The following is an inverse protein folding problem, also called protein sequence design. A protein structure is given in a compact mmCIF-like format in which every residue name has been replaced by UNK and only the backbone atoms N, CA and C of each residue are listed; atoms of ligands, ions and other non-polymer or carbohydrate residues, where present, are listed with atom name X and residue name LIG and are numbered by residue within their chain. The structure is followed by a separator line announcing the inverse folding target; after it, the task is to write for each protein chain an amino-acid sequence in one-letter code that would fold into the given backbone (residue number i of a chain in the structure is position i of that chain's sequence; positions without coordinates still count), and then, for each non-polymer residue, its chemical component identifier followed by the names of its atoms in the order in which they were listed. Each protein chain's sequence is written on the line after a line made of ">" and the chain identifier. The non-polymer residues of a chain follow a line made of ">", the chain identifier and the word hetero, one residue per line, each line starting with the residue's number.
data_IF_282498527633
#
_entry.id   IF_282498527633
#
_cell.length_a   1.000
_cell.length_b   1.000
_cell.length_c   1.000
_cell.angle_alpha   90.00
_cell.angle_beta   90.00
_cell.angle_gamma   90.00
#
_symmetry.space_group_name_H-M   'P 1'
#
loop_
_entity.id
_entity.type
_entity.pdbx_description
1 polymer ?
#
# COMPACT_ATOMS: atom_id res chain seq x y z
N UNK A 1 118.18 -4.05 112.23
CA UNK A 1 116.56 -4.13 111.24
C UNK A 1 117.36 -3.35 110.52
N UNK A 2 117.31 -4.36 109.15
CA UNK A 2 117.13 -4.11 107.65
C UNK A 2 116.54 -3.33 106.53
N UNK A 3 117.14 -2.36 105.65
CA UNK A 3 116.43 -1.74 105.17
C UNK A 3 116.16 -2.13 103.97
N UNK A 4 116.60 -3.60 103.65
CA UNK A 4 116.37 -4.72 102.80
C UNK A 4 114.83 -5.19 102.89
N UNK A 5 114.34 -5.24 104.42
CA UNK A 5 112.71 -6.25 104.51
C UNK A 5 112.09 -5.46 103.48
N UNK A 6 112.27 -3.78 104.15
CA UNK A 6 110.66 -2.83 103.69
C UNK A 6 110.64 -2.09 102.24
N UNK A 7 112.08 -2.15 101.51
CA UNK A 7 112.04 -2.23 99.81
C UNK A 7 111.01 -3.17 98.75
N UNK A 8 111.37 -4.38 99.71
CA UNK A 8 110.91 -5.97 99.02
C UNK A 8 109.60 -5.86 99.85
N UNK A 9 109.03 -5.35 100.72
CA UNK A 9 107.04 -5.34 101.31
C UNK A 9 107.03 -4.18 100.00
N UNK A 10 107.66 -3.52 99.88
CA UNK A 10 106.75 -2.49 98.76
C UNK A 10 106.59 -2.36 97.57
N UNK A 11 107.43 -3.55 97.12
CA UNK A 11 108.15 -3.92 95.92
C UNK A 11 106.55 -5.22 95.29
N UNK A 12 106.56 -5.98 96.90
CA UNK A 12 105.65 -6.93 96.70
C UNK A 12 103.61 -6.57 96.56
N UNK A 13 103.91 -5.31 97.52
CA UNK A 13 102.59 -4.39 97.56
C UNK A 13 102.36 -3.67 96.17
N UNK A 14 103.36 -3.57 95.66
CA UNK A 14 102.80 -2.63 94.44
C UNK A 14 102.64 -3.58 93.71
N UNK A 15 103.31 -4.97 93.59
CA UNK A 15 102.97 -5.77 92.29
C UNK A 15 101.43 -6.46 92.75
N UNK A 16 101.25 -6.77 93.91
CA UNK A 16 99.18 -7.34 94.58
C UNK A 16 98.23 -6.39 94.43
N UNK A 17 98.73 -4.98 94.18
CA UNK A 17 97.85 -3.42 94.30
C UNK A 17 97.69 -3.75 92.37
N UNK A 18 98.62 -4.15 91.62
CA UNK A 18 98.94 -3.64 90.63
C UNK A 18 98.04 -4.91 89.88
N UNK A 19 98.22 -6.32 90.35
CA UNK A 19 97.37 -7.58 90.30
C UNK A 19 95.90 -7.03 90.21
N UNK A 20 95.75 -6.64 91.65
CA UNK A 20 93.78 -6.69 92.08
C UNK A 20 93.60 -5.91 90.95
N UNK A 21 94.41 -4.34 90.90
CA UNK A 21 93.96 -3.26 89.94
C UNK A 21 93.52 -3.93 88.50
N UNK A 22 94.28 -4.70 87.81
CA UNK A 22 94.25 -5.56 86.62
C UNK A 22 93.19 -6.40 86.49
N UNK A 23 93.14 -7.61 87.65
CA UNK A 23 91.97 -7.99 87.77
C UNK A 23 90.40 -7.22 87.95
N UNK A 24 90.43 -6.11 88.79
CA UNK A 24 88.87 -5.36 88.81
C UNK A 24 89.10 -4.97 87.01
N UNK A 25 90.29 -4.93 86.38
CA UNK A 25 90.24 -4.37 85.24
C UNK A 25 89.47 -5.30 84.32
N UNK A 26 90.12 -6.32 84.46
CA UNK A 26 90.02 -7.47 83.71
C UNK A 26 88.49 -8.25 83.64
N UNK A 27 88.14 -8.04 84.94
CA UNK A 27 86.70 -8.26 85.83
C UNK A 27 85.72 -7.46 84.72
N UNK A 28 85.60 -6.27 84.28
CA UNK A 28 84.68 -5.38 83.95
C UNK A 28 85.08 -5.09 82.30
N UNK A 29 86.14 -5.54 81.37
CA UNK A 29 86.12 -5.89 80.48
C UNK A 29 85.60 -6.70 79.93
N UNK A 30 85.48 -8.22 81.08
CA UNK A 30 84.60 -9.58 80.62
C UNK A 30 83.09 -9.05 80.44
N UNK A 31 82.95 -8.09 81.24
CA UNK A 31 81.95 -7.66 81.44
C UNK A 31 80.80 -7.17 80.64
N UNK A 32 81.70 -6.25 79.97
CA UNK A 32 81.29 -5.50 78.79
C UNK A 32 81.49 -6.57 77.49
N UNK A 33 82.72 -6.93 77.69
CA UNK A 33 82.37 -8.48 76.06
C UNK A 33 81.60 -9.21 76.19
N UNK A 34 81.03 -9.63 77.72
CA UNK A 34 79.30 -10.43 77.21
C UNK A 34 78.34 -9.57 76.83
N UNK A 35 78.01 -8.84 77.92
CA UNK A 35 77.25 -7.68 77.30
C UNK A 35 77.12 -7.03 75.70
N UNK A 36 78.69 -6.95 75.16
CA UNK A 36 78.54 -6.48 73.47
C UNK A 36 78.00 -8.63 72.89
N UNK A 37 78.63 -9.22 73.14
CA UNK A 37 78.28 -10.41 72.20
C UNK A 37 76.81 -10.68 72.36
N UNK A 38 76.35 -10.31 73.60
CA UNK A 38 74.60 -10.83 73.70
C UNK A 38 73.81 -9.32 73.19
N UNK A 39 74.57 -7.78 72.87
CA UNK A 39 73.95 -7.16 71.66
C UNK A 39 74.18 -7.73 70.59
N UNK A 40 75.02 -8.11 69.81
CA UNK A 40 75.74 -8.79 68.80
C UNK A 40 74.80 -9.59 68.33
N UNK A 41 74.49 -10.74 69.47
CA UNK A 41 73.30 -11.99 69.09
C UNK A 41 72.09 -11.43 68.79
N UNK A 42 71.48 -10.06 69.88
CA UNK A 42 70.39 -9.96 69.42
C UNK A 42 70.18 -9.14 68.63
N UNK A 43 71.24 -8.38 67.79
CA UNK A 43 71.12 -7.60 66.64
C UNK A 43 71.09 -8.35 65.38
N UNK A 44 72.01 -8.99 65.61
CA UNK A 44 71.75 -10.78 64.82
C UNK A 44 70.37 -11.12 64.59
N UNK A 45 69.81 -11.59 65.29
CA UNK A 45 68.30 -12.19 65.56
C UNK A 45 67.39 -10.81 65.15
N UNK A 46 67.30 -9.70 65.34
CA UNK A 46 66.99 -8.46 64.50
C UNK A 46 67.02 -8.61 63.14
N UNK A 47 68.14 -8.63 62.81
CA UNK A 47 68.84 -8.53 61.30
C UNK A 47 68.35 -9.79 60.15
N UNK A 48 68.39 -11.04 60.98
CA UNK A 48 67.25 -12.43 60.33
C UNK A 48 66.21 -11.95 60.29
N UNK A 49 65.64 -11.36 61.16
CA UNK A 49 64.17 -11.16 61.29
C UNK A 49 63.63 -10.15 60.09
N UNK A 50 64.28 -9.20 59.75
CA UNK A 50 64.25 -8.00 59.33
C UNK A 50 64.58 -8.94 57.14
N UNK A 51 65.93 -9.59 57.11
CA UNK A 51 65.82 -10.57 56.20
C UNK A 51 64.79 -11.16 55.63
N UNK A 52 64.04 -11.81 56.47
CA UNK A 52 63.02 -12.76 56.55
C UNK A 52 62.07 -11.89 56.08
N UNK A 53 61.10 -11.32 57.04
CA UNK A 53 60.30 -10.07 56.35
C UNK A 53 60.66 -9.27 55.05
N UNK A 54 61.83 -9.02 54.83
CA UNK A 54 61.97 -7.80 53.15
C UNK A 54 61.76 -9.80 52.02
N UNK A 55 62.12 -10.63 52.41
CA UNK A 55 61.70 -11.89 51.67
C UNK A 55 60.55 -12.34 51.34
N UNK A 56 59.95 -11.78 52.44
CA UNK A 56 58.08 -12.27 52.30
C UNK A 56 57.75 -10.98 51.82
N UNK A 57 57.85 -9.51 52.03
CA UNK A 57 57.66 -8.55 51.44
C UNK A 57 58.24 -7.96 49.84
N UNK A 58 59.25 -8.83 49.64
CA UNK A 58 59.67 -9.08 47.98
C UNK A 58 58.32 -10.26 47.03
N UNK A 59 58.09 -11.07 47.92
CA UNK A 59 57.46 -12.11 47.37
C UNK A 59 56.03 -11.96 47.45
N UNK A 60 55.76 -10.92 48.43
CA UNK A 60 54.21 -10.38 48.30
C UNK A 60 54.28 -9.33 47.28
N UNK A 61 55.15 -8.79 47.08
CA UNK A 61 54.86 -7.89 45.27
C UNK A 61 55.01 -8.50 44.25
N UNK A 62 55.97 -9.50 44.23
CA UNK A 62 55.62 -10.06 43.29
C UNK A 62 54.34 -10.76 42.58
N UNK A 63 53.99 -11.67 43.89
CA UNK A 63 52.28 -12.21 43.86
C UNK A 63 51.70 -10.94 43.23
N UNK A 64 51.67 -9.85 44.09
CA UNK A 64 50.43 -8.82 43.31
C UNK A 64 50.85 -8.14 41.91
N UNK A 65 51.96 -8.18 41.56
CA UNK A 65 52.36 -7.76 40.45
C UNK A 65 51.70 -8.42 39.61
N UNK A 66 51.98 -9.58 39.21
CA UNK A 66 51.31 -10.89 38.72
C UNK A 66 50.21 -11.26 38.76
N UNK A 67 49.01 -10.56 39.61
CA UNK A 67 47.85 -10.48 39.77
C UNK A 67 47.16 -9.67 39.07
N UNK A 68 48.12 -7.75 39.33
CA UNK A 68 47.32 -7.05 38.41
C UNK A 68 47.42 -7.13 36.98
N UNK A 69 49.16 -8.21 36.31
CA UNK A 69 48.76 -7.94 35.00
C UNK A 69 48.13 -9.33 34.26
N UNK A 70 47.79 -10.15 35.09
CA UNK A 70 46.62 -11.18 35.25
C UNK A 70 45.51 -10.40 35.08
N UNK A 71 45.02 -9.71 35.81
CA UNK A 71 43.71 -9.01 35.80
C UNK A 71 43.38 -8.30 34.44
N UNK A 72 44.60 -7.50 34.35
CA UNK A 72 45.00 -6.81 32.98
C UNK A 72 44.69 -7.03 32.13
N UNK A 73 45.33 -8.38 31.67
CA UNK A 73 45.05 -9.29 30.58
C UNK A 73 43.69 -9.81 29.96
N UNK A 74 43.08 -10.03 31.64
CA UNK A 74 41.35 -10.35 31.53
C UNK A 74 40.94 -9.07 31.36
N UNK A 75 41.13 -7.73 31.62
CA UNK A 75 39.77 -6.89 31.17
C UNK A 75 40.24 -6.04 30.11
N UNK A 76 42.01 -6.71 29.21
CA UNK A 76 41.76 -6.70 27.69
C UNK A 76 40.81 -7.79 26.91
N UNK A 77 40.84 -8.99 27.27
CA UNK A 77 40.15 -10.08 26.71
C UNK A 77 38.76 -9.81 26.96
N UNK A 78 38.21 -9.45 27.74
CA UNK A 78 36.84 -8.98 28.36
C UNK A 78 36.51 -8.00 27.24
N UNK A 79 37.27 -6.75 27.02
CA UNK A 79 36.86 -5.99 25.81
C UNK A 79 36.62 -6.16 24.94
N UNK A 80 37.94 -6.85 24.52
CA UNK A 80 37.63 -7.91 22.94
C UNK A 80 36.68 -8.43 22.62
N UNK A 81 36.24 -9.74 23.69
CA UNK A 81 34.65 -10.48 23.61
C UNK A 81 34.02 -9.72 23.30
N UNK A 82 33.57 -8.55 24.19
CA UNK A 82 32.55 -7.35 24.25
C UNK A 82 32.61 -6.89 22.66
N UNK A 83 33.34 -6.50 22.42
CA UNK A 83 33.56 -5.79 21.06
C UNK A 83 33.09 -7.06 20.24
N UNK A 84 33.91 -8.10 19.94
CA UNK A 84 33.24 -8.55 18.64
C UNK A 84 31.87 -9.55 19.04
N UNK A 85 31.24 -9.55 20.52
CA UNK A 85 29.58 -9.86 20.69
C UNK A 85 28.77 -9.12 20.32
N UNK A 86 29.44 -7.50 20.28
CA UNK A 86 28.53 -6.45 20.27
C UNK A 86 28.84 -5.85 18.57
N UNK A 87 29.71 -6.55 17.85
CA UNK A 87 29.87 -6.42 16.26
C UNK A 87 28.67 -7.43 15.94
N UNK A 88 28.94 -8.40 16.66
CA UNK A 88 27.99 -9.74 16.15
C UNK A 88 26.22 -9.48 15.89
N UNK A 89 26.10 -8.71 17.54
CA UNK A 89 24.98 -8.45 17.68
C UNK A 89 23.81 -7.60 16.64
N UNK A 90 25.48 -6.32 16.64
CA UNK A 90 24.39 -5.46 15.73
C UNK A 90 24.40 -5.79 14.09
N UNK A 91 25.22 -7.28 13.42
CA UNK A 91 25.30 -7.51 12.30
C UNK A 91 24.00 -8.44 12.03
N UNK A 92 23.68 -9.27 13.13
CA UNK A 92 22.37 -10.09 13.12
C UNK A 92 21.08 -9.17 13.06
N UNK A 93 21.20 -8.10 14.09
CA UNK A 93 20.00 -7.59 14.34
C UNK A 93 19.68 -6.38 12.55
N UNK A 94 21.13 -6.07 12.14
CA UNK A 94 20.57 -4.98 11.02
C UNK A 94 20.04 -6.15 9.94
N UNK A 95 20.60 -7.51 9.68
CA UNK A 95 19.89 -8.48 8.59
C UNK A 95 18.66 -8.93 8.76
N UNK A 96 18.17 -9.11 10.22
CA UNK A 96 16.77 -9.17 10.58
C UNK A 96 15.68 -8.26 10.84
N UNK A 97 16.49 -6.64 10.58
CA UNK A 97 16.42 -5.46 10.34
C UNK A 97 15.55 -5.17 8.76
N UNK A 98 16.47 -5.96 7.91
CA UNK A 98 16.48 -5.95 6.24
C UNK A 98 15.54 -6.50 5.92
N UNK A 99 15.67 -7.78 6.25
CA UNK A 99 14.66 -9.07 6.34
C UNK A 99 13.21 -8.65 6.40
N UNK A 100 13.03 -7.80 7.71
CA UNK A 100 11.47 -7.90 8.28
C UNK A 100 11.30 -6.46 7.39
N UNK A 101 11.99 -5.83 6.88
CA UNK A 101 12.21 -4.34 6.04
C UNK A 101 11.04 -4.89 4.56
N UNK A 102 12.00 -5.86 4.42
CA UNK A 102 12.13 -5.90 2.57
C UNK A 102 10.13 -7.36 2.80
N UNK A 103 10.04 -8.29 4.00
CA UNK A 103 9.26 -8.81 4.15
C UNK A 103 7.50 -7.65 4.13
N UNK A 104 7.53 -7.27 5.17
CA UNK A 104 7.06 -5.73 5.40
C UNK A 104 7.26 -4.70 3.80
N UNK A 105 7.84 -4.66 3.30
CA UNK A 105 7.91 -3.84 1.86
C UNK A 105 7.14 -5.01 0.65
N UNK A 106 7.38 -6.14 0.75
CA UNK A 106 6.82 -7.31 -0.48
C UNK A 106 5.05 -7.32 0.13
N UNK A 107 4.66 -7.51 1.91
CA UNK A 107 3.23 -7.28 2.07
C UNK A 107 2.76 -6.06 1.27
N UNK A 108 3.21 -5.20 1.28
CA UNK A 108 2.64 -3.78 1.31
C UNK A 108 1.95 -3.39 -0.04
N UNK A 109 3.44 -3.63 -1.06
CA UNK A 109 3.65 -4.05 -2.61
C UNK A 109 3.01 -4.54 -3.67
N UNK A 110 2.97 -6.35 -2.79
CA UNK A 110 2.30 -7.12 -3.40
C UNK A 110 0.65 -6.60 -3.67
N UNK A 111 0.12 -6.52 -2.68
CA UNK A 111 -1.00 -6.15 -3.49
C UNK A 111 -1.54 -5.50 -3.98
N UNK A 112 -0.27 -3.89 -3.78
CA UNK A 112 -0.94 -2.95 -4.89
C UNK A 112 -0.29 -3.45 -6.29
N UNK A 113 0.16 -4.46 -6.78
CA UNK A 113 0.95 -4.98 -7.94
C UNK A 113 -0.50 -5.45 -8.42
N UNK A 114 -0.83 -6.71 -8.04
CA UNK A 114 -2.05 -7.05 -8.48
C UNK A 114 -3.11 -6.38 -8.73
N UNK A 115 -3.42 -5.11 -7.95
CA UNK A 115 -4.44 -4.52 -8.13
C UNK A 115 -4.33 -3.44 -9.23
N UNK A 116 -2.70 -2.94 -9.42
CA UNK A 116 -2.42 -1.91 -10.54
C UNK A 116 -2.83 -2.77 -11.97
N UNK A 117 -2.24 -4.49 -11.99
CA UNK A 117 -2.43 -5.57 -13.17
C UNK A 117 -3.88 -5.43 -13.30
N UNK A 118 -4.95 -5.61 -11.89
CA UNK A 118 -6.30 -6.06 -12.12
C UNK A 118 -7.11 -4.57 -12.68
N UNK A 119 -6.76 -2.87 -12.35
CA UNK A 119 -7.03 -1.96 -12.83
C UNK A 119 -6.97 -1.47 -14.35
N UNK A 120 -5.35 -2.18 -14.88
CA UNK A 120 -5.41 -1.95 -16.24
C UNK A 120 -5.70 -3.17 -16.79
N UNK A 121 -6.14 -4.37 -16.44
CA UNK A 121 -7.22 -5.25 -17.41
C UNK A 121 -8.39 -4.85 -17.08
N UNK A 122 -8.82 -4.03 -16.59
CA UNK A 122 -10.70 -3.18 -16.22
C UNK A 122 -10.94 -2.34 -17.24
N UNK A 123 -9.70 -1.50 -17.53
CA UNK A 123 -9.18 -0.47 -18.56
C UNK A 123 -9.74 -0.96 -19.57
N UNK A 124 -8.65 -1.78 -20.19
CA UNK A 124 -8.54 -2.30 -21.31
C UNK A 124 -9.83 -3.05 -21.73
N UNK A 125 -10.32 -3.88 -21.12
CA UNK A 125 -11.47 -4.82 -21.47
C UNK A 125 -12.72 -3.33 -21.34
N UNK A 126 -12.70 -2.42 -20.21
CA UNK A 126 -14.01 -1.30 -20.62
C UNK A 126 -13.66 -0.68 -22.01
N UNK A 127 -12.53 -0.46 -22.51
CA UNK A 127 -12.05 0.43 -23.86
C UNK A 127 -12.79 -0.59 -24.52
N UNK A 128 -12.35 -1.98 -24.78
CA UNK A 128 -12.93 -2.78 -25.98
C UNK A 128 -14.74 -2.95 -25.85
N UNK A 129 -15.01 -3.02 -24.51
CA UNK A 129 -16.53 -2.93 -24.29
C UNK A 129 -17.04 -1.56 -25.36
N UNK A 130 -16.31 -0.68 -25.06
CA UNK A 130 -16.70 0.84 -24.94
C UNK A 130 -16.86 1.04 -26.73
N UNK A 131 -15.84 0.52 -27.23
CA UNK A 131 -15.47 0.64 -28.41
C UNK A 131 -16.30 -0.33 -29.56
N UNK A 132 -16.66 -1.55 -29.25
CA UNK A 132 -18.02 -2.50 -29.68
C UNK A 132 -19.24 -2.17 -29.38
N UNK A 133 -19.56 -1.35 -28.54
CA UNK A 133 -21.03 -0.03 -28.15
C UNK A 133 -20.52 0.76 -29.28
N UNK A 134 -19.79 1.40 -29.57
CA UNK A 134 -19.62 2.49 -30.52
C UNK A 134 -19.82 1.68 -31.91
N UNK A 135 -19.20 1.00 -32.56
CA UNK A 135 -19.19 0.44 -33.58
C UNK A 135 -20.56 0.10 -33.82
N UNK A 136 -21.42 -0.61 -33.09
CA UNK A 136 -22.63 -0.86 -32.91
C UNK A 136 -23.82 -0.09 -33.42
N UNK A 137 -23.74 0.92 -32.18
CA UNK A 137 -24.46 2.49 -32.21
C UNK A 137 -23.94 2.69 -33.76
N UNK A 138 -23.05 2.74 -33.85
CA UNK A 138 -22.40 3.59 -35.89
C UNK A 138 -23.92 2.35 -36.96
N UNK A 139 -23.55 1.38 -36.51
CA UNK A 139 -24.23 0.43 -37.50
C UNK A 139 -26.07 0.84 -36.98
N UNK A 140 -26.32 0.81 -35.95
CA UNK A 140 -27.54 0.89 -35.63
C UNK A 140 -28.31 2.14 -36.45
N UNK A 141 -27.35 3.53 -36.21
CA UNK A 141 -27.49 4.77 -37.10
C UNK A 141 -27.50 4.73 -38.56
N UNK A 142 -26.62 3.62 -39.10
CA UNK A 142 -26.83 3.56 -40.56
C UNK A 142 -27.86 3.26 -41.15
N UNK A 143 -28.06 2.31 -40.32
CA UNK A 143 -29.54 1.17 -40.47
C UNK A 143 -30.85 2.26 -40.19
N UNK A 144 -30.67 3.09 -39.30
CA UNK A 144 -32.15 4.02 -39.57
C UNK A 144 -31.96 5.30 -40.44
N UNK A 145 -30.75 5.94 -40.96
CA UNK A 145 -30.23 6.52 -41.82
C UNK A 145 -31.01 6.02 -43.53
N UNK A 146 -30.86 4.55 -43.54
CA UNK A 146 -31.19 3.29 -44.66
C UNK A 146 -32.60 3.78 -44.85
N UNK A 147 -33.40 3.48 -43.35
CA UNK A 147 -34.73 2.89 -43.16
C UNK A 147 -35.43 4.52 -43.48
N UNK A 148 -34.65 5.23 -43.66
CA UNK A 148 -35.11 6.51 -43.22
C UNK A 148 -35.54 6.87 -44.46
N UNK A 149 -34.39 7.11 -45.25
CA UNK A 149 -34.23 7.02 -46.92
C UNK A 149 -35.39 6.42 -47.58
N UNK A 150 -35.52 5.04 -47.47
CA UNK A 150 -36.56 4.36 -48.11
C UNK A 150 -38.14 4.63 -47.76
N UNK A 151 -37.88 5.06 -46.78
CA UNK A 151 -39.60 5.50 -46.15
C UNK A 151 -40.18 7.05 -46.74
N UNK A 152 -38.82 8.06 -46.76
CA UNK A 152 -39.10 9.19 -48.20
C UNK A 152 -39.09 8.85 -48.93
N UNK A 153 -38.93 7.53 -49.84
CA UNK A 153 -38.68 7.23 -51.17
C UNK A 153 -40.10 6.71 -51.27
N UNK A 154 -40.55 6.12 -50.53
CA UNK A 154 -41.81 5.11 -50.15
C UNK A 154 -43.24 6.46 -50.35
N UNK A 155 -42.88 7.56 -49.54
CA UNK A 155 -43.96 8.56 -49.24
C UNK A 155 -43.71 9.40 -50.55
N UNK A 156 -42.67 9.86 -50.79
CA UNK A 156 -42.70 10.45 -52.15
C UNK A 156 -43.23 9.97 -53.36
N UNK A 157 -43.08 8.21 -53.71
CA UNK A 157 -43.45 7.63 -54.81
C UNK A 157 -45.15 7.63 -54.73
N UNK A 158 -45.35 7.88 -53.30
CA UNK A 158 -47.00 7.42 -52.95
C UNK A 158 -47.53 8.86 -53.15
N UNK A 159 -47.10 9.85 -52.50
CA UNK A 159 -47.69 11.14 -53.08
C UNK A 159 -47.42 11.41 -54.33
N UNK A 160 -46.49 10.98 -55.57
CA UNK A 160 -46.55 11.22 -56.73
C UNK A 160 -47.38 10.52 -57.42
N UNK A 161 -48.01 8.88 -56.89
CA UNK A 161 -48.84 8.41 -57.55
C UNK A 161 -50.38 8.71 -57.23
N UNK A 162 -50.23 9.49 -56.21
CA UNK A 162 -52.00 10.02 -55.64
C UNK A 162 -51.86 11.43 -56.42
N UNK A 163 -51.06 12.30 -57.08
CA UNK A 163 -51.00 13.65 -57.09
C UNK A 163 -50.99 13.28 -59.08
N UNK A 164 -50.49 12.19 -59.73
CA UNK A 164 -50.87 12.01 -60.99
C UNK A 164 -51.93 11.76 -61.52
N UNK A 165 -52.88 11.28 -61.33
CA UNK A 165 -54.31 10.61 -61.92
C UNK A 165 -55.37 11.13 -60.76
N UNK A 166 -56.08 11.97 -61.49
CA UNK A 166 -57.79 12.39 -60.23
C UNK A 166 -57.97 11.00 -60.54
N UNK A 167 -58.33 10.22 -61.01
CA UNK A 167 -59.09 8.93 -61.04
C UNK A 167 -58.43 8.09 -59.65
N UNK A 168 -57.18 8.36 -59.64
CA UNK A 168 -55.98 7.13 -58.55
C UNK A 168 -56.44 8.01 -57.21
N UNK A 169 -56.60 8.89 -57.30
CA UNK A 169 -57.03 10.21 -56.08
C UNK A 169 -58.68 9.95 -55.50
N UNK A 170 -59.22 9.77 -56.50
CA UNK A 170 -60.66 9.06 -56.17
C UNK A 170 -60.55 8.07 -55.51
N UNK A 171 -60.43 7.10 -56.27
CA UNK A 171 -59.93 6.18 -55.70
C UNK A 171 -59.88 5.99 -54.61
N UNK A 172 -58.02 6.37 -54.16
CA UNK A 172 -57.77 6.19 -52.63
C UNK A 172 -58.91 7.17 -51.76
N UNK A 173 -59.64 8.14 -52.05
CA UNK A 173 -60.39 8.76 -51.03
C UNK A 173 -61.21 7.90 -50.50
N UNK A 174 -62.27 6.90 -51.58
CA UNK A 174 -63.21 6.21 -51.64
C UNK A 174 -62.50 5.08 -50.86
N UNK A 175 -61.33 4.56 -50.69
CA UNK A 175 -60.60 3.27 -50.06
C UNK A 175 -60.53 3.90 -48.76
N UNK A 176 -60.40 5.19 -47.64
CA UNK A 176 -60.30 5.40 -46.79
C UNK A 176 -61.88 5.57 -46.47
N UNK A 177 -63.17 6.42 -47.35
CA UNK A 177 -64.09 6.54 -46.75
C UNK A 177 -64.17 4.65 -46.34
N UNK A 178 -64.04 4.08 -47.28
CA UNK A 178 -64.65 2.38 -47.01
C UNK A 178 -63.91 1.92 -45.14
N UNK A 179 -62.77 2.43 -45.56
CA UNK A 179 -61.98 1.94 -43.75
C UNK A 179 -62.48 2.97 -42.66
N UNK A 180 -62.83 3.59 -43.12
CA UNK A 180 -63.56 4.83 -41.82
C UNK A 180 -65.10 4.02 -41.33
N UNK A 181 -65.46 3.79 -42.33
CA UNK A 181 -67.35 2.76 -42.52
C UNK A 181 -66.66 1.67 -41.87
N UNK A 182 -66.28 0.69 -42.03
CA UNK A 182 -65.87 -0.50 -41.43
C UNK A 182 -65.03 0.14 -39.78
N UNK A 183 -63.88 0.69 -39.86
CA UNK A 183 -63.66 1.33 -38.53
C UNK A 183 -65.18 1.67 -37.12
N UNK A 184 -66.00 2.43 -38.33
CA UNK A 184 -67.26 2.93 -36.99
C UNK A 184 -67.81 1.42 -36.86
N UNK A 185 -67.29 0.25 -37.32
CA UNK A 185 -68.44 -1.11 -37.29
C UNK A 185 -69.71 -0.93 -38.37
N UNK A 186 -69.58 -0.07 -39.28
CA UNK A 186 -70.78 -0.40 -40.16
C UNK A 186 -69.45 -1.78 -41.32
N UNK A 187 -71.00 -2.81 -41.61
CA UNK A 187 -70.29 -3.38 -42.66
C UNK A 187 -70.82 -3.47 -43.92
N UNK A 188 -70.07 -4.14 -44.63
CA UNK A 188 -70.37 -3.68 -46.23
C UNK A 188 -71.58 -4.26 -46.78
N UNK A 189 -72.39 -4.31 -47.69
CA UNK A 189 -73.89 -5.16 -48.43
C UNK A 189 -74.17 -5.52 -47.44
N UNK A 190 -74.35 -5.02 -46.11
CA UNK A 190 -75.50 -5.36 -45.27
C UNK A 190 -75.87 -3.51 -44.35
N UNK A 191 -74.64 -2.57 -44.03
CA UNK A 191 -74.77 -1.15 -43.90
C UNK A 191 -74.92 -0.05 -44.56
N UNK A 192 -73.76 -0.58 -45.41
CA UNK A 192 -73.53 0.64 -46.87
C UNK A 192 -73.08 -0.38 -47.62
N UNK A 193 -73.44 0.50 -49.04
CA UNK A 193 -73.04 -0.22 -50.70
C UNK A 193 -72.27 0.80 -51.46
N UNK A 194 -71.06 0.31 -51.96
CA UNK A 194 -70.02 1.33 -52.67
C UNK A 194 -70.79 1.77 -53.98
N UNK A 195 -71.26 2.45 -54.59
CA UNK A 195 -71.04 3.10 -56.25
C UNK A 195 -72.17 2.40 -56.94
N UNK A 196 -73.47 2.05 -55.91
CA UNK A 196 -74.77 1.63 -56.61
C UNK A 196 -75.42 2.66 -57.51
N UNK A 197 -75.46 1.72 -58.70
CA UNK A 197 -76.53 2.97 -60.00
C UNK A 197 -77.37 2.90 -59.25
N UNK A 198 -78.34 4.18 -59.04
CA UNK A 198 -80.11 4.54 -58.52
C UNK A 198 -80.63 4.97 -59.38
N UNK A 199 -81.86 4.88 -59.92
CA UNK A 199 -82.70 5.49 -60.67
C UNK A 199 -83.79 6.71 -60.23
N UNK A 200 -83.46 7.99 -60.32
CA UNK A 200 -84.55 8.88 -59.57
C UNK A 200 -85.95 8.96 -60.97
N UNK A 201 -86.67 9.45 -59.96
CA UNK A 201 -88.05 9.30 -60.71
C UNK A 201 -88.30 10.22 -61.56
N UNK A 202 -87.18 10.68 -62.42
CA UNK A 202 -87.03 11.26 -63.40
C UNK A 202 -86.54 10.69 -64.76
N UNK A 203 -85.90 9.37 -64.39
CA UNK A 203 -85.41 8.14 -65.14
C UNK A 203 -83.65 8.55 -65.57
N UNK A 204 -83.29 9.70 -64.01
CA UNK A 204 -81.89 10.27 -64.26
C UNK A 204 -81.15 8.44 -63.46
N UNK A 205 -79.89 8.14 -63.89
CA UNK A 205 -79.02 7.66 -62.97
C UNK A 205 -78.16 8.54 -62.31
N UNK A 206 -78.04 7.84 -61.05
CA UNK A 206 -76.92 8.70 -59.96
C UNK A 206 -76.50 8.01 -59.52
N UNK A 207 -74.91 8.04 -59.60
CA UNK A 207 -73.99 7.56 -58.98
C UNK A 207 -72.81 7.91 -57.62
N UNK A 208 -73.49 8.17 -56.98
CA UNK A 208 -73.33 8.13 -55.34
C UNK A 208 -71.91 7.10 -54.81
N UNK A 209 -71.14 7.87 -54.51
CA UNK A 209 -69.88 7.32 -53.79
C UNK A 209 -70.04 6.27 -52.98
N UNK A 210 -70.81 6.14 -51.91
CA UNK A 210 -71.65 5.81 -50.44
C UNK A 210 -73.02 5.66 -50.50
N UNK A 211 -73.63 4.92 -50.08
CA UNK A 211 -74.67 4.92 -49.65
C UNK A 211 -75.19 3.64 -48.30
N UNK A 212 -75.53 4.96 -47.46
CA UNK A 212 -75.77 4.05 -45.66
C UNK A 212 -77.01 4.01 -45.47
N UNK A 213 -77.10 2.74 -45.16
CA UNK A 213 -78.52 1.96 -44.71
C UNK A 213 -79.10 2.59 -43.29
N UNK A 214 -79.84 3.12 -43.11
CA UNK A 214 -80.32 3.32 -41.50
C UNK A 214 -81.83 2.78 -41.26
N UNK A 215 -81.90 1.97 -39.77
CA UNK A 215 -83.10 1.73 -38.91
C UNK A 215 -84.31 2.58 -40.07
N UNK A 216 -85.14 1.95 -40.14
CA UNK A 216 -86.33 2.79 -40.16
C UNK A 216 -86.80 3.25 -42.16
N UNK A 217 -86.14 2.28 -43.12
CA UNK A 217 -85.56 2.41 -44.27
C UNK A 217 -85.13 3.84 -44.48
N UNK A 218 -84.71 4.76 -43.81
CA UNK A 218 -84.06 5.46 -44.18
C UNK A 218 -82.67 5.72 -44.73
N UNK A 219 -82.36 6.75 -45.43
CA UNK A 219 -80.61 6.27 -46.53
C UNK A 219 -80.05 7.56 -46.35
N UNK A 220 -78.68 7.85 -46.37
CA UNK A 220 -78.08 8.87 -46.20
C UNK A 220 -76.77 8.28 -47.24
N UNK A 221 -76.53 9.11 -48.06
CA UNK A 221 -75.74 9.32 -49.21
C UNK A 221 -74.81 10.26 -49.24
N UNK A 222 -73.39 9.69 -49.49
CA UNK A 222 -72.20 10.11 -49.10
C UNK A 222 -71.41 10.43 -50.60
N UNK A 223 -70.85 11.67 -50.55
CA UNK A 223 -70.06 11.69 -51.72
C UNK A 223 -68.36 12.10 -51.44
N UNK A 224 -67.43 11.19 -51.68
CA UNK A 224 -66.28 11.62 -50.89
C UNK A 224 -65.15 12.61 -52.19
N UNK A 225 -65.46 13.95 -51.96
CA UNK A 225 -64.25 14.67 -52.38
C UNK A 225 -63.09 14.78 -52.04
N UNK A 226 -61.95 14.16 -52.35
CA UNK A 226 -60.48 14.51 -52.05
C UNK A 226 -60.11 15.24 -52.81
N UNK A 227 -59.34 16.32 -52.23
CA UNK A 227 -58.30 17.36 -52.68
C UNK A 227 -57.27 17.23 -52.09
N UNK A 228 -56.12 16.16 -52.07
CA UNK A 228 -55.01 16.28 -51.89
C UNK A 228 -54.13 17.45 -52.35
N UNK A 229 -54.36 18.03 -53.40
CA UNK A 229 -53.81 19.60 -53.94
C UNK A 229 -54.00 20.35 -52.52
N UNK A 230 -55.37 20.72 -52.40
CA UNK A 230 -55.40 21.18 -51.22
C UNK A 230 -55.23 21.66 -49.61
N UNK A 231 -54.95 20.05 -49.32
CA UNK A 231 -54.78 19.49 -48.34
C UNK A 231 -52.76 19.94 -48.27
N UNK A 232 -52.43 19.82 -49.34
CA UNK A 232 -50.66 19.86 -49.29
C UNK A 232 -50.43 21.54 -49.23
N UNK A 233 -50.97 21.98 -49.83
CA UNK A 233 -51.28 23.64 -49.90
C UNK A 233 -51.14 24.29 -48.24
N UNK A 234 -52.50 23.30 -47.39
CA UNK A 234 -52.53 24.37 -46.63
C UNK A 234 -51.45 23.42 -45.44
N UNK A 235 -51.00 22.17 -45.46
CA UNK A 235 -50.22 21.78 -44.41
C UNK A 235 -48.69 21.81 -45.07
N UNK A 236 -48.51 22.20 -45.93
CA UNK A 236 -47.00 23.09 -46.43
C UNK A 236 -47.09 24.17 -45.78
N UNK A 237 -47.89 25.06 -45.52
CA UNK A 237 -47.84 26.05 -44.42
C UNK A 237 -48.12 27.33 -45.92
N UNK A 238 -48.02 27.08 -47.28
CA UNK A 238 -47.73 27.97 -48.33
C UNK A 238 -49.45 28.61 -48.33
N UNK A 239 -50.07 29.68 -47.47
CA UNK A 239 -50.50 30.59 -47.69
C UNK A 239 -50.53 31.19 -49.08
N UNK A 240 -51.68 30.92 -49.78
CA UNK A 240 -51.62 32.17 -51.30
C UNK A 240 -51.74 33.54 -51.00
N UNK A 241 -50.94 33.83 -50.92
CA UNK A 241 -51.00 35.34 -51.28
C UNK A 241 -51.15 35.27 -52.67
N UNK A 242 -52.17 35.97 -52.96
CA UNK A 242 -53.26 36.53 -53.93
C UNK A 242 -53.98 35.04 -54.63
#
# INVERSE_FOLDING_TARGET
>A
MDIVSIIAGLGIGAIAGGLAAWSLINSKLRSKDVEIKEKDAEVRGKETEIRDLASGIASARTALKLKEEELEKMQEKLTLQFENLANRILEVNTQKFELKSQQSMQQLLKPLGEQILEFKKKVEDTHIEDTRQRSTLEERIRGLIEQTNVMSAQANNLAEALKGSPKTQGNWGEMILERILEQSGLERDTHYVMQESFRNEQGNILYPDVVIHLPGERVIVVDSKVSLVAYERYASGASAEE
#
